data_IF_017974686641
#
_entry.id   IF_017974686641
#
_cell.length_a   1.000
_cell.length_b   1.000
_cell.length_c   1.000
_cell.angle_alpha   90.00
_cell.angle_beta   90.00
_cell.angle_gamma   90.00
#
_symmetry.space_group_name_H-M   'P 1'
#
loop_
_entity.id
_entity.type
_entity.pdbx_description
1 polymer ?
#
# COMPACT_ATOMS: atom_id res chain seq x y z
N UNK A 1 0.53 -4.49 -13.05
CA UNK A 1 -0.06 -4.72 -14.19
C UNK A 1 0.25 -3.57 -14.10
N UNK A 2 1.25 -3.40 -15.80
CA UNK A 2 1.86 -1.96 -15.92
C UNK A 2 0.95 -1.29 -16.58
N UNK A 3 1.32 0.64 -16.83
CA UNK A 3 0.15 1.67 -16.93
C UNK A 3 0.68 2.64 -17.01
N UNK A 4 0.29 3.58 -17.95
CA UNK A 4 1.09 4.89 -17.71
C UNK A 4 0.13 5.65 -16.22
N UNK A 5 1.24 6.11 -16.08
CA UNK A 5 0.55 6.59 -14.70
C UNK A 5 1.65 7.80 -14.08
N UNK A 6 1.34 8.38 -13.14
CA UNK A 6 1.61 8.77 -11.66
C UNK A 6 3.21 8.18 -11.60
N UNK A 7 4.31 8.77 -10.90
CA UNK A 7 5.54 8.17 -10.40
C UNK A 7 5.05 7.50 -8.84
N UNK A 8 4.31 8.34 -8.08
CA UNK A 8 3.64 8.26 -6.60
C UNK A 8 2.75 6.91 -6.43
N UNK A 9 2.27 6.50 -7.64
CA UNK A 9 1.13 5.16 -7.81
C UNK A 9 2.24 3.90 -7.32
N UNK A 10 3.20 3.93 -8.07
CA UNK A 10 4.23 2.54 -7.26
C UNK A 10 5.60 2.91 -6.44
N UNK A 11 5.71 3.85 -5.88
CA UNK A 11 6.41 3.87 -4.60
C UNK A 11 5.14 3.85 -3.59
N UNK A 12 4.12 4.34 -3.45
CA UNK A 12 3.22 4.38 -2.66
C UNK A 12 2.41 3.00 -2.30
N UNK A 13 2.37 2.19 -3.89
CA UNK A 13 2.46 0.99 -3.81
C UNK A 13 3.05 0.04 -2.95
N UNK A 14 4.16 0.00 -2.96
CA UNK A 14 5.75 -0.28 -2.46
C UNK A 14 5.91 -0.28 -0.90
N UNK A 15 5.20 1.11 -0.67
CA UNK A 15 5.36 1.62 1.02
C UNK A 15 3.86 1.34 1.80
N UNK A 16 2.75 0.85 1.25
CA UNK A 16 1.39 0.80 2.16
C UNK A 16 2.15 -1.01 3.42
N UNK A 17 1.57 -0.61 4.50
CA UNK A 17 1.78 -1.54 5.31
C UNK A 17 1.82 -3.19 4.84
N UNK A 18 0.37 -3.45 3.98
CA UNK A 18 0.88 -4.91 3.38
C UNK A 18 2.16 -5.76 3.11
N UNK A 19 3.18 -4.74 2.52
CA UNK A 19 4.35 -5.19 1.83
C UNK A 19 5.72 -4.61 3.12
N UNK A 20 5.01 -4.57 4.20
CA UNK A 20 6.17 -4.20 5.08
C UNK A 20 6.40 -5.70 6.11
N UNK A 21 5.61 -6.81 5.28
CA UNK A 21 5.78 -7.86 5.69
C UNK A 21 5.59 -7.72 7.52
N UNK A 22 5.15 -7.43 8.47
CA UNK A 22 5.11 -7.29 9.17
C UNK A 22 6.20 -6.54 10.46
N UNK A 23 6.90 -5.81 9.56
CA UNK A 23 8.53 -4.88 10.11
C UNK A 23 7.60 -3.71 10.79
N UNK A 24 8.49 -2.83 11.72
CA UNK A 24 8.14 -1.72 12.26
C UNK A 24 7.82 -0.45 11.73
N UNK A 25 7.09 0.57 11.91
CA UNK A 25 6.51 1.77 11.28
C UNK A 25 7.80 2.47 10.32
N UNK A 26 9.22 2.17 10.75
CA UNK A 26 10.07 3.13 10.44
C UNK A 26 10.95 2.52 9.57
N UNK A 27 10.38 1.30 9.23
CA UNK A 27 10.70 0.08 8.36
C UNK A 27 9.56 0.61 7.16
N UNK A 28 8.97 1.37 6.83
CA UNK A 28 7.38 1.80 5.78
C UNK A 28 7.67 1.44 4.43
N UNK A 29 9.24 1.88 4.00
CA UNK A 29 9.82 1.43 2.59
C UNK A 29 9.57 -0.19 2.76
N UNK A 30 8.65 -1.40 2.39
CA UNK A 30 8.58 -2.47 2.11
C UNK A 30 9.53 -3.41 3.22
N UNK A 31 9.61 -2.53 4.57
CA UNK A 31 10.27 -3.58 5.54
C UNK A 31 11.71 -3.09 5.33
N UNK A 32 12.24 -2.34 4.55
CA UNK A 32 13.82 -2.57 4.27
C UNK A 32 14.36 -1.12 4.67
N UNK A 33 13.23 -0.14 4.92
CA UNK A 33 13.80 1.38 5.55
C UNK A 33 12.95 2.45 5.39
N UNK A 34 13.52 3.28 6.10
CA UNK A 34 12.19 4.90 5.86
C UNK A 34 11.74 5.05 4.93
N UNK A 35 10.37 5.25 4.39
CA UNK A 35 9.88 5.99 3.56
C UNK A 35 10.74 7.30 3.03
N UNK A 36 10.81 8.27 4.09
CA UNK A 36 11.93 9.09 3.68
C UNK A 36 13.30 8.75 2.56
N UNK A 37 13.75 8.19 3.05
CA UNK A 37 14.87 7.57 2.94
C UNK A 37 14.75 6.44 1.41
N UNK A 38 14.22 6.01 1.00
CA UNK A 38 13.30 5.91 -0.06
C UNK A 38 12.94 6.84 -0.90
N UNK A 39 12.51 7.71 -0.89
CA UNK A 39 11.98 8.97 -1.58
C UNK A 39 13.07 9.03 -2.10
N UNK A 40 13.98 10.04 -0.83
CA UNK A 40 15.22 10.63 -1.71
C UNK A 40 16.13 10.09 -2.45
N UNK A 41 16.13 8.53 -1.95
CA UNK A 41 16.78 7.57 -2.87
C UNK A 41 16.35 7.95 -4.09
N UNK A 42 15.10 7.60 -4.32
CA UNK A 42 14.80 7.49 -6.00
C UNK A 42 14.86 9.21 -6.64
N UNK A 43 14.48 10.11 -5.53
CA UNK A 43 14.99 11.76 -6.49
C UNK A 43 15.85 11.58 -7.09
N UNK A 44 17.29 11.61 -6.36
CA UNK A 44 18.39 11.29 -6.63
C UNK A 44 18.98 10.59 -7.91
N UNK A 45 18.03 9.27 -8.03
CA UNK A 45 18.06 8.74 -8.99
C UNK A 45 17.41 8.90 -10.04
N UNK A 46 16.21 9.53 -10.20
CA UNK A 46 15.48 10.00 -11.60
C UNK A 46 15.24 11.58 -12.21
N UNK A 47 16.04 12.16 -10.81
CA UNK A 47 17.02 13.82 -11.16
C UNK A 47 15.38 14.61 -10.79
N UNK A 48 13.99 13.11 -9.98
CA UNK A 48 12.39 14.39 -10.45
C UNK A 48 12.50 14.33 -8.50
N UNK A 49 12.04 15.65 -7.99
CA UNK A 49 11.57 15.77 -7.00
C UNK A 49 9.88 16.11 -6.71
N UNK A 50 10.25 14.86 -5.87
CA UNK A 50 8.67 13.87 -4.62
C UNK A 50 7.99 15.17 -3.53
N UNK A 51 6.69 15.64 -3.73
CA UNK A 51 5.89 16.36 -3.43
C UNK A 51 5.76 15.16 -2.39
N UNK A 52 6.26 15.43 -0.74
CA UNK A 52 5.41 14.83 0.29
C UNK A 52 4.08 14.48 0.54
N UNK A 53 3.22 15.27 0.26
CA UNK A 53 1.62 15.71 0.16
C UNK A 53 0.87 15.19 -0.64
N UNK A 54 2.02 14.92 -1.79
CA UNK A 54 1.13 14.48 -3.39
C UNK A 54 1.56 12.79 -2.28
N UNK A 55 2.58 12.53 -2.58
CA UNK A 55 3.05 10.89 -2.18
C UNK A 55 1.93 10.09 -0.87
N UNK A 56 1.82 11.32 -0.07
CA UNK A 56 1.13 10.42 1.31
C UNK A 56 -0.96 10.55 0.87
N UNK A 57 -1.20 11.36 -0.36
CA UNK A 57 -2.64 10.57 -0.58
C UNK A 57 -2.38 9.50 -1.68
N UNK A 58 -1.67 9.60 -2.62
CA UNK A 58 -1.05 7.94 -2.89
C UNK A 58 -0.74 7.17 -2.08
N UNK A 59 -0.63 7.40 -0.96
CA UNK A 59 -0.18 6.14 -0.01
C UNK A 59 -1.73 5.51 0.34
N UNK A 60 -2.27 6.70 0.81
CA UNK A 60 -4.13 6.61 0.90
C UNK A 60 -4.42 5.78 0.04
N UNK A 61 -4.57 6.21 -1.47
CA UNK A 61 -5.56 5.72 -2.57
C UNK A 61 -4.64 3.83 -3.24
N UNK A 62 -3.09 3.70 -2.55
CA UNK A 62 -2.95 2.25 -2.60
C UNK A 62 -3.45 1.64 -1.62
N UNK A 63 -3.53 2.47 -0.77
CA UNK A 63 -4.54 1.17 0.83
C UNK A 63 -5.43 1.26 0.66
N UNK A 64 -6.58 1.74 -0.34
CA UNK A 64 -8.23 2.26 -0.47
C UNK A 64 -7.96 0.62 -1.54
N UNK A 65 -7.19 0.93 -2.66
CA UNK A 65 -6.86 0.04 -3.68
C UNK A 65 -6.57 -1.64 -3.21
N UNK A 66 -6.18 -1.49 -2.60
CA UNK A 66 -5.33 -3.00 -1.88
C UNK A 66 -6.65 -3.56 -0.70
N UNK A 67 -7.40 -2.69 -0.17
CA UNK A 67 -8.56 -3.28 0.23
C UNK A 67 -9.37 -3.92 -0.56
N UNK A 68 -9.80 -3.23 -1.71
CA UNK A 68 -10.71 -3.09 -2.80
C UNK A 68 -10.77 -4.70 -2.98
N UNK A 69 -8.89 -5.05 -3.41
CA UNK A 69 -8.42 -6.08 -4.09
C UNK A 69 -8.55 -7.42 -3.12
N UNK A 70 -8.40 -7.27 -1.54
CA UNK A 70 -8.89 -8.00 -0.79
C UNK A 70 -10.62 -8.60 -0.93
N UNK A 71 -11.23 -7.48 -0.89
CA UNK A 71 -12.75 -7.90 -0.48
C UNK A 71 -12.68 -8.46 -1.75
N UNK A 72 -12.11 -8.33 -3.36
CA UNK A 72 -12.43 -8.94 -4.33
C UNK A 72 -11.91 -10.38 -4.44
N UNK A 73 -10.57 -10.55 -3.76
CA UNK A 73 -10.15 -12.03 -3.67
C UNK A 73 -11.27 -12.71 -2.54
N UNK A 74 -11.97 -12.26 -1.39
CA UNK A 74 -12.54 -12.80 -0.69
C UNK A 74 -13.35 -13.47 -1.29
N UNK A 75 -14.36 -12.43 -2.04
CA UNK A 75 -15.78 -12.65 -3.06
C UNK A 75 -15.64 -14.05 -4.02
N UNK A 76 -14.56 -13.83 -4.66
CA UNK A 76 -14.55 -15.09 -5.14
C UNK A 76 -14.64 -16.34 -5.01
N UNK A 77 -13.47 -16.35 -3.24
CA UNK A 77 -13.95 -17.55 -2.74
C UNK A 77 -15.48 -17.78 -1.89
N UNK A 78 -15.78 -17.21 -1.50
CA UNK A 78 -17.04 -17.05 -0.68
C UNK A 78 -18.37 -17.34 -1.88
N UNK A 79 -18.43 -16.81 -2.95
CA UNK A 79 -19.40 -16.91 -3.98
C UNK A 79 -19.20 -18.66 -4.89
N UNK A 80 -17.98 -19.24 -4.38
CA UNK A 80 -17.68 -20.67 -4.96
C UNK A 80 -16.89 -20.23 -6.01
N UNK A 81 -16.64 -19.06 -6.90
CA UNK A 81 -15.91 -18.19 -7.96
C UNK A 81 -14.98 -19.29 -8.11
N UNK A 82 -14.03 -19.63 -7.32
CA UNK A 82 -12.59 -19.85 -6.82
C UNK A 82 -12.49 -20.58 -5.43
N UNK A 83 -12.81 -21.66 -5.40
CA UNK A 83 -12.57 -22.05 -3.74
C UNK A 83 -10.91 -22.09 -3.69
N UNK A 84 -10.58 -21.32 -2.60
CA UNK A 84 -9.04 -21.36 -2.23
C UNK A 84 -8.91 -20.73 -0.87
N UNK A 85 -8.24 -21.35 -0.24
CA UNK A 85 -7.60 -20.78 1.23
C UNK A 85 -6.84 -19.88 1.14
N UNK A 86 -6.02 -19.59 0.10
CA UNK A 86 -5.44 -18.35 0.07
C UNK A 86 -6.02 -17.24 -0.66
N UNK A 87 -7.38 -17.51 -0.89
CA UNK A 87 -8.30 -16.17 -0.97
C UNK A 87 -9.17 -15.44 0.31
N UNK A 88 -8.92 -16.65 0.51
CA UNK A 88 -9.67 -16.34 1.85
C UNK A 88 -9.04 -15.59 3.02
N UNK A 89 -8.02 -16.23 3.37
CA UNK A 89 -6.48 -15.52 3.66
C UNK A 89 -6.18 -13.65 3.76
N UNK A 90 -6.84 -13.53 2.02
CA UNK A 90 -6.16 -12.41 1.99
C UNK A 90 -7.59 -11.26 1.71
N UNK A 91 -8.34 -12.10 2.07
CA UNK A 91 -9.96 -11.48 2.15
C UNK A 91 -9.62 -11.11 3.37
N UNK A 92 -9.17 -11.54 4.95
CA UNK A 92 -9.37 -11.28 6.20
C UNK A 92 -8.53 -9.83 6.13
N UNK A 93 -7.57 -9.44 5.72
CA UNK A 93 -6.69 -8.03 5.13
C UNK A 93 -7.56 -6.88 5.26
N UNK A 94 -9.17 -7.22 4.74
CA UNK A 94 -9.94 -5.86 4.19
C UNK A 94 -9.86 -4.90 5.63
N UNK A 95 -10.52 -6.02 6.78
CA UNK A 95 -10.22 -5.11 8.14
C UNK A 95 -8.84 -4.18 8.33
N UNK A 96 -8.26 -5.00 8.30
CA UNK A 96 -6.47 -4.02 8.69
C UNK A 96 -6.29 -3.09 7.44
N UNK A 97 -6.75 -2.60 6.17
CA UNK A 97 -7.34 -1.66 5.17
C UNK A 97 -7.90 -0.73 5.46
N UNK A 98 -9.12 -1.25 5.84
CA UNK A 98 -9.91 -0.27 6.20
C UNK A 98 -9.58 0.12 7.81
N UNK A 99 -8.57 0.03 8.82
CA UNK A 99 -7.72 0.55 9.80
C UNK A 99 -7.00 1.57 9.11
N UNK A 100 -6.00 1.22 8.44
CA UNK A 100 -5.14 1.71 7.75
C UNK A 100 -5.48 2.88 7.43
N UNK A 101 -6.41 2.78 6.55
CA UNK A 101 -7.34 3.87 5.79
C UNK A 101 -7.35 5.19 6.78
N UNK A 102 -8.34 4.67 8.04
CA UNK A 102 -8.77 5.73 9.05
C UNK A 102 -7.32 6.28 9.74
N UNK A 103 -6.13 5.29 9.83
CA UNK A 103 -4.94 5.90 10.39
C UNK A 103 -4.48 7.19 9.49
N UNK A 104 -4.58 6.83 7.97
CA UNK A 104 -4.31 7.46 7.54
C UNK A 104 -4.61 8.56 7.34
N UNK A 105 -5.74 8.81 6.93
CA UNK A 105 -7.22 10.11 6.58
C UNK A 105 -6.69 10.96 7.76
N UNK A 106 -6.60 9.98 9.31
CA UNK A 106 -6.42 10.83 10.73
C UNK A 106 -5.20 11.75 10.93
N UNK A 107 -4.41 11.48 9.81
CA UNK A 107 -2.67 12.20 9.95
C UNK A 107 -1.70 11.27 10.48
N UNK A 108 -1.94 10.16 10.75
CA UNK A 108 -1.49 8.67 11.32
C UNK A 108 -0.32 8.12 10.46
N UNK A 109 0.69 7.34 10.53
CA UNK A 109 1.04 6.44 9.86
C UNK A 109 2.74 7.15 9.09
N UNK A 110 3.24 6.18 8.37
CA UNK A 110 4.11 6.08 7.70
C UNK A 110 4.07 7.88 7.03
N UNK A 111 5.47 8.73 7.30
CA UNK A 111 5.51 9.94 6.28
C UNK A 111 6.73 10.13 5.50
#
# INVERSE_FOLDING_TARGET
LTHIGEAYEDLAWFCIRAWRFGAAETLGAGGLGSVETFLQAYENASGITLDRRTFRWWLTVATLRWGVICRHQAERHLSGESPSVELAAIGRRVSETEWDLLDLLSGRGPQ
#
